data_IF_972001207546
#
_entry.id   IF_972001207546
#
_cell.length_a   1.000
_cell.length_b   1.000
_cell.length_c   1.000
_cell.angle_alpha   90.00
_cell.angle_beta   90.00
_cell.angle_gamma   90.00
#
_symmetry.space_group_name_H-M   'P 1'
#
loop_
_entity.id
_entity.type
_entity.pdbx_description
1 polymer ?
#
# COMPACT_ATOMS: atom_id res chain seq x y z
N UNK A 1 -26.39 -3.98 17.56
CA UNK A 1 -25.13 -3.82 16.90
C UNK A 1 -24.24 -3.95 18.74
N UNK A 2 -23.03 -4.53 18.75
CA UNK A 2 -21.68 -3.83 19.66
C UNK A 2 -21.30 -2.36 19.56
N UNK A 3 -21.17 -2.30 20.57
CA UNK A 3 -20.62 -0.33 20.35
C UNK A 3 -19.36 -0.37 19.57
N UNK A 4 -19.03 0.71 18.67
CA UNK A 4 -17.56 0.93 17.80
C UNK A 4 -16.88 0.66 18.94
N UNK A 5 -15.30 -0.20 18.69
CA UNK A 5 -14.84 0.23 19.34
C UNK A 5 -13.60 1.24 19.43
N UNK A 6 -13.66 2.02 20.10
CA UNK A 6 -12.84 3.31 20.12
C UNK A 6 -11.22 3.23 20.80
N UNK A 7 -10.82 4.04 19.34
CA UNK A 7 -9.12 3.35 19.82
C UNK A 7 -8.22 4.69 20.84
N UNK A 8 -8.85 5.72 20.86
CA UNK A 8 -8.35 7.34 21.40
C UNK A 8 -6.56 7.47 20.87
N UNK A 9 -6.78 7.99 19.67
CA UNK A 9 -6.18 8.27 19.09
C UNK A 9 -5.27 7.55 19.17
N UNK A 10 -5.37 6.06 19.07
CA UNK A 10 -4.12 5.02 19.27
C UNK A 10 -3.74 4.38 17.70
N UNK A 11 -2.32 4.47 17.39
CA UNK A 11 -2.01 3.60 16.17
C UNK A 11 -1.71 2.09 16.93
N UNK A 12 -1.70 1.61 16.21
CA UNK A 12 -1.36 -0.18 16.20
C UNK A 12 -0.71 -0.99 14.99
N UNK A 13 0.40 -1.09 15.54
CA UNK A 13 1.65 -0.98 14.14
C UNK A 13 1.23 -2.92 13.75
N UNK A 14 0.62 -3.06 11.96
CA UNK A 14 0.81 -4.31 11.40
C UNK A 14 1.73 -5.29 12.28
N UNK A 15 1.34 -6.78 12.50
CA UNK A 15 2.36 -7.55 12.86
C UNK A 15 1.75 -8.87 12.48
N UNK A 16 2.23 -10.05 11.86
CA UNK A 16 1.96 -11.15 11.27
C UNK A 16 0.62 -11.62 11.65
N UNK A 17 0.01 -11.88 10.74
CA UNK A 17 0.54 -12.43 9.35
C UNK A 17 0.29 -11.07 8.08
N UNK A 18 -0.16 -9.72 8.69
CA UNK A 18 -0.26 -8.60 7.64
C UNK A 18 0.93 -7.42 7.29
N UNK A 19 1.43 -7.86 8.22
CA UNK A 19 3.08 -6.92 7.91
C UNK A 19 4.00 -7.14 6.77
N UNK A 20 3.96 -8.85 6.50
CA UNK A 20 5.02 -9.23 5.35
C UNK A 20 3.95 -8.83 3.69
N UNK A 21 2.88 -9.19 3.70
CA UNK A 21 1.99 -8.47 2.16
C UNK A 21 2.24 -6.64 2.48
N UNK A 22 2.03 -6.34 3.50
CA UNK A 22 2.54 -4.78 3.08
C UNK A 22 3.44 -4.13 3.01
N UNK A 23 4.71 -5.20 3.32
CA UNK A 23 5.87 -4.61 2.85
C UNK A 23 6.01 -4.82 1.28
N UNK A 24 5.77 -5.95 0.86
CA UNK A 24 6.10 -6.56 -0.07
C UNK A 24 5.01 -5.69 -0.99
N UNK A 25 3.60 -4.70 -0.90
CA UNK A 25 3.23 -3.98 -1.99
C UNK A 25 4.09 -2.91 -1.59
N UNK A 26 4.81 -1.96 -0.89
CA UNK A 26 5.54 -1.18 -0.69
C UNK A 26 7.16 -1.50 -1.26
N UNK A 27 7.06 -2.76 -1.34
CA UNK A 27 8.40 -2.79 -2.69
C UNK A 27 7.98 -2.75 -4.08
N UNK A 28 6.75 -3.52 -4.22
CA UNK A 28 5.98 -3.56 -5.50
C UNK A 28 5.86 -2.05 -6.30
N UNK A 29 5.50 -1.14 -5.22
CA UNK A 29 4.80 0.23 -5.36
C UNK A 29 6.43 0.94 -5.29
N UNK A 30 7.36 0.91 -4.55
CA UNK A 30 8.42 1.68 -4.63
C UNK A 30 9.38 1.64 -6.26
N UNK A 31 9.45 0.26 -6.74
CA UNK A 31 9.97 -0.40 -7.69
C UNK A 31 9.36 -0.09 -9.45
N UNK A 32 7.92 -0.06 -9.24
CA UNK A 32 6.67 0.43 -10.11
C UNK A 32 7.16 1.98 -10.41
N UNK A 33 7.10 2.73 -9.15
CA UNK A 33 7.43 3.84 -9.16
C UNK A 33 8.91 4.64 -9.97
N UNK A 34 9.94 3.64 -10.43
CA UNK A 34 11.74 3.78 -10.92
C UNK A 34 11.52 3.20 -12.48
N UNK A 35 11.41 4.15 -13.11
CA UNK A 35 11.71 3.67 -14.30
C UNK A 35 13.42 3.21 -14.83
N UNK A 36 14.26 3.61 -13.79
CA UNK A 36 15.73 2.46 -13.80
C UNK A 36 15.86 1.17 -13.67
N UNK A 37 14.51 0.63 -13.00
CA UNK A 37 14.58 -0.77 -12.74
C UNK A 37 14.48 -1.57 -14.22
N UNK A 38 13.76 -0.87 -15.17
CA UNK A 38 13.78 -1.20 -16.36
C UNK A 38 14.58 -0.37 -17.55
N UNK A 39 15.99 -0.04 -17.18
CA UNK A 39 16.84 1.47 -17.91
C UNK A 39 17.80 0.83 -17.95
N UNK A 40 18.56 0.71 -19.46
CA UNK A 40 20.26 0.35 -19.24
C UNK A 40 20.58 0.42 -17.93
N UNK A 41 21.73 -0.59 -18.04
CA UNK A 41 22.30 -0.81 -16.71
C UNK A 41 21.43 -1.18 -15.45
N UNK A 42 20.91 -1.20 -15.95
CA UNK A 42 19.71 -2.54 -14.83
C UNK A 42 20.25 -3.76 -14.91
N UNK A 43 20.08 -4.47 -13.83
CA UNK A 43 20.35 -6.02 -14.13
C UNK A 43 18.95 -6.77 -14.76
N UNK A 44 17.53 -6.08 -14.71
CA UNK A 44 16.57 -6.60 -15.22
C UNK A 44 16.75 -6.47 -16.85
N UNK A 45 17.18 -5.25 -16.70
CA UNK A 45 17.11 -4.42 -18.55
C UNK A 45 18.15 -5.41 -19.23
N UNK A 46 19.72 -5.48 -18.59
CA UNK A 46 20.90 -5.81 -19.17
C UNK A 46 20.82 -7.07 -19.55
N UNK A 47 20.31 -8.42 -18.28
CA UNK A 47 20.24 -9.91 -18.68
C UNK A 47 18.75 -9.98 -18.74
N UNK A 48 17.81 -9.29 -18.71
CA UNK A 48 16.18 -10.02 -19.72
C UNK A 48 16.03 -9.15 -20.71
N UNK A 49 15.99 -7.60 -20.46
CA UNK A 49 14.77 -6.96 -21.57
C UNK A 49 15.81 -6.66 -22.81
N UNK A 50 17.07 -6.28 -22.84
CA UNK A 50 18.10 -5.98 -23.91
C UNK A 50 17.83 -6.46 -25.02
N UNK A 51 18.09 -8.11 -25.20
CA UNK A 51 17.95 -8.92 -26.17
C UNK A 51 16.43 -8.69 -27.34
N UNK A 52 15.63 -8.16 -26.42
CA UNK A 52 13.92 -8.28 -27.08
C UNK A 52 13.33 -7.11 -26.96
N UNK A 53 13.20 -6.20 -28.38
CA UNK A 53 12.03 -4.65 -28.36
C UNK A 53 10.79 -5.08 -27.71
N UNK A 54 10.14 -6.35 -27.79
CA UNK A 54 8.47 -6.29 -27.29
C UNK A 54 8.55 -6.74 -25.62
N UNK A 55 9.73 -7.28 -25.19
CA UNK A 55 10.39 -7.32 -23.78
C UNK A 55 9.48 -6.17 -23.36
N UNK A 56 11.03 -5.44 -23.70
CA UNK A 56 10.81 -3.73 -23.26
C UNK A 56 9.36 -3.27 -23.15
N UNK A 57 8.71 -3.25 -24.23
CA UNK A 57 7.60 -2.98 -24.08
C UNK A 57 6.69 -3.46 -23.89
N UNK A 58 6.47 -4.50 -23.17
CA UNK A 58 5.80 -5.08 -22.25
C UNK A 58 6.08 -4.91 -20.95
N UNK A 59 7.24 -4.72 -20.50
CA UNK A 59 7.90 -4.53 -19.20
C UNK A 59 7.50 -2.94 -18.82
N UNK A 60 7.60 -1.70 -19.43
CA UNK A 60 7.16 -0.70 -19.62
C UNK A 60 5.77 -0.54 -19.58
N UNK A 61 5.13 -1.08 -19.78
CA UNK A 61 3.58 -1.03 -20.04
C UNK A 61 3.08 -1.74 -18.39
N UNK A 62 3.52 -2.94 -18.14
CA UNK A 62 3.29 -3.55 -16.71
C UNK A 62 3.98 -2.87 -15.54
N UNK A 63 5.62 -1.95 -15.76
CA UNK A 63 5.50 -0.92 -14.92
C UNK A 63 4.60 0.16 -14.32
N UNK A 64 3.95 0.49 -15.66
CA UNK A 64 3.20 1.91 -15.48
C UNK A 64 2.05 1.41 -15.15
N UNK A 65 1.06 0.52 -15.43
CA UNK A 65 0.52 -0.46 -15.27
C UNK A 65 -0.17 -0.69 -13.64
N UNK A 66 1.20 -1.00 -13.02
CA UNK A 66 1.82 -1.24 -11.40
C UNK A 66 1.16 -0.02 -10.80
N UNK A 67 2.09 1.06 -11.23
CA UNK A 67 2.12 2.05 -10.71
C UNK A 67 1.01 2.88 -10.59
N UNK A 68 0.24 3.10 -11.80
CA UNK A 68 -0.64 3.72 -11.71
C UNK A 68 -1.81 3.13 -11.08
N UNK A 69 -2.45 1.55 -11.23
CA UNK A 69 -2.73 0.74 -10.67
C UNK A 69 -2.73 0.59 -9.06
N UNK A 70 -1.93 1.00 -8.61
CA UNK A 70 -1.37 0.74 -6.99
C UNK A 70 -1.79 1.70 -6.04
N UNK A 71 -1.03 2.73 -7.06
CA UNK A 71 -0.87 4.59 -6.53
C UNK A 71 -2.46 4.51 -6.22
N UNK A 72 -3.23 4.53 -7.49
CA UNK A 72 -4.68 4.84 -7.75
C UNK A 72 -4.95 4.23 -6.44
N UNK A 73 -5.28 2.90 -6.58
CA UNK A 73 -6.30 2.04 -5.16
C UNK A 73 -5.97 2.56 -4.27
N UNK A 74 -4.78 2.60 -3.63
CA UNK A 74 -4.45 2.83 -2.26
C UNK A 74 -4.61 4.23 -1.90
N UNK A 75 -4.69 5.21 -2.78
CA UNK A 75 -5.13 6.60 -2.68
C UNK A 75 -6.68 6.53 -2.56
N UNK A 76 -7.32 5.90 -3.10
CA UNK A 76 -8.86 5.60 -2.81
C UNK A 76 -9.21 4.91 -1.51
N UNK A 77 -8.76 4.23 -1.24
CA UNK A 77 -8.82 3.27 -0.37
C UNK A 77 -8.54 3.89 1.08
N UNK A 78 -7.18 4.69 1.26
CA UNK A 78 -6.76 5.23 2.10
C UNK A 78 -7.95 6.64 2.13
N UNK A 79 -8.21 7.40 1.45
CA UNK A 79 -9.45 8.29 1.32
C UNK A 79 -10.90 7.58 2.38
N UNK A 80 -10.91 6.68 1.95
CA UNK A 80 -12.42 6.05 2.49
C UNK A 80 -11.53 5.93 4.33
N UNK A 81 -10.64 5.16 4.31
CA UNK A 81 -9.72 4.82 4.98
C UNK A 81 -10.58 5.70 6.51
N UNK A 82 -10.03 6.93 6.18
CA UNK A 82 -10.21 8.23 6.88
C UNK A 82 -11.53 8.73 7.69
N UNK A 83 -12.51 7.93 7.06
CA UNK A 83 -13.80 8.04 7.27
C UNK A 83 -13.90 6.87 8.58
N UNK A 84 -13.56 5.99 8.24
CA UNK A 84 -13.17 4.43 9.36
C UNK A 84 -12.47 4.74 10.45
N UNK A 85 -11.49 5.42 10.05
CA UNK A 85 -10.33 6.05 11.50
C UNK A 85 -11.27 6.95 12.22
N UNK A 86 -11.89 7.87 11.65
CA UNK A 86 -12.84 8.68 12.61
C UNK A 86 -14.03 8.19 12.80
N UNK A 87 -14.76 7.24 12.89
CA UNK A 87 -15.80 6.44 13.36
C UNK A 87 -15.45 5.54 14.53
N UNK A 88 -13.83 5.01 14.49
CA UNK A 88 -13.19 4.70 15.65
C UNK A 88 -12.21 5.19 16.85
N UNK A 89 -12.54 6.72 16.82
CA UNK A 89 -11.59 7.63 17.40
C UNK A 89 -10.47 8.20 17.00
N UNK A 90 -10.30 8.22 15.76
CA UNK A 90 -9.06 8.63 15.15
C UNK A 90 -9.23 9.89 14.63
N UNK A 91 -9.21 11.27 15.22
CA UNK A 91 -8.73 12.87 14.92
C UNK A 91 -8.11 12.36 13.52
N UNK A 92 -8.95 13.16 12.49
CA UNK A 92 -8.32 13.30 11.29
C UNK A 92 -6.93 14.72 11.47
N UNK A 93 -5.30 14.36 11.07
CA UNK A 93 -4.38 15.37 11.10
C UNK A 93 -3.62 14.75 12.50
N UNK A 94 -4.28 14.16 13.33
CA UNK A 94 -3.52 13.33 14.29
C UNK A 94 -2.09 12.91 14.11
N UNK A 95 -1.11 12.36 14.57
CA UNK A 95 -0.04 11.43 14.56
C UNK A 95 -0.45 9.97 14.55
N UNK A 96 -1.30 9.78 15.20
CA UNK A 96 -1.64 8.43 14.74
C UNK A 96 -2.68 8.40 13.71
N UNK A 97 -3.46 9.05 12.92
CA UNK A 97 -4.15 9.47 12.13
C UNK A 97 -3.20 9.42 10.80
N UNK A 98 -2.17 10.08 10.76
CA UNK A 98 -0.87 10.28 9.79
C UNK A 98 -0.41 8.85 10.07
N UNK A 99 -0.24 7.81 10.86
CA UNK A 99 0.34 6.41 10.93
C UNK A 99 -0.36 5.48 10.15
N UNK A 100 -1.94 5.40 10.18
CA UNK A 100 -2.51 5.14 10.02
C UNK A 100 -2.95 4.72 8.40
N UNK A 101 -3.01 6.59 8.09
CA UNK A 101 -3.38 6.82 6.47
C UNK A 101 -2.19 6.26 5.49
N UNK A 102 -0.71 6.48 6.39
CA UNK A 102 0.27 5.98 5.67
C UNK A 102 0.58 4.62 5.45
N UNK A 103 -0.02 3.59 7.08
CA UNK A 103 0.13 1.97 6.20
C UNK A 103 -0.89 2.03 5.29
N UNK A 104 -2.15 2.52 5.36
CA UNK A 104 -3.35 2.40 4.22
C UNK A 104 -2.95 2.25 3.06
N UNK A 105 -1.72 3.31 3.21
CA UNK A 105 -1.57 3.87 1.79
C UNK A 105 -0.10 2.95 0.95
N UNK A 106 0.23 2.33 1.89
CA UNK A 106 1.48 1.26 1.77
C UNK A 106 0.61 0.15 1.46
N UNK A 107 -0.10 -0.25 2.37
CA UNK A 107 -0.85 -1.79 2.88
C UNK A 107 -1.82 -1.99 2.01
N UNK A 108 -2.59 -0.82 1.31
CA UNK A 108 -3.79 -1.38 0.93
C UNK A 108 -4.68 -1.89 1.92
N UNK A 109 -5.78 -3.17 1.23
CA UNK A 109 -6.36 -3.69 1.76
C UNK A 109 -5.96 -4.69 2.91
N UNK A 110 -4.61 -4.86 3.33
CA UNK A 110 -4.50 -5.67 4.01
C UNK A 110 -3.88 -5.00 5.56
N UNK A 111 -3.54 -3.42 5.07
CA UNK A 111 -4.28 -2.63 6.11
C UNK A 111 -5.48 -2.51 7.03
N UNK A 112 -6.69 -2.75 6.26
CA UNK A 112 -8.08 -2.90 6.17
C UNK A 112 -8.17 -4.33 7.31
N UNK A 113 -7.62 -5.00 7.08
CA UNK A 113 -7.90 -6.51 7.77
C UNK A 113 -7.00 -6.42 9.03
N UNK A 114 -5.72 -6.15 9.06
CA UNK A 114 -4.78 -5.46 10.51
C UNK A 114 -6.09 -4.75 11.24
N UNK A 115 -6.28 -3.76 10.51
CA UNK A 115 -7.47 -2.86 11.53
C UNK A 115 -8.63 -3.22 11.93
N UNK A 116 -9.12 -3.94 11.15
CA UNK A 116 -10.45 -4.89 11.77
C UNK A 116 -10.21 -5.66 12.45
N UNK A 117 -9.08 -6.76 13.12
CA UNK A 117 -8.46 -7.40 14.00
C UNK A 117 -8.47 -6.47 15.35
N UNK A 118 -7.55 -5.49 15.08
CA UNK A 118 -7.41 -4.22 16.07
C UNK A 118 -8.88 -3.72 16.73
N UNK A 119 -10.12 -3.84 16.21
CA UNK A 119 -10.82 -3.03 16.35
C UNK A 119 -12.42 -4.09 17.06
N UNK A 120 -11.83 -5.51 16.25
CA UNK A 120 -12.87 -6.92 16.88
C UNK A 120 -13.37 -7.51 15.63
N UNK A 121 -13.62 -6.73 14.34
CA UNK A 121 -14.03 -6.96 13.50
C UNK A 121 -13.30 -8.51 12.79
N UNK A 122 -14.13 -9.58 13.08
CA UNK A 122 -13.48 -10.94 12.57
C UNK A 122 -12.91 -10.63 11.19
#
# INVERSE_FOLDING_TARGET
MPPLKNLHNTYVAPTSPHLKPIIICGIIMALSARSEVISPGSPLYDYVLSGSPNALKYARWIQNGLFYFLFGAHAVETAWFTQILSAHGISVGSLAWLKWVGTSFVGGQFCFKHFDRVVGKA
#
